data_IF_684849500082
#
_entry.id   IF_684849500082
#
_cell.length_a   1.000
_cell.length_b   1.000
_cell.length_c   1.000
_cell.angle_alpha   90.00
_cell.angle_beta   90.00
_cell.angle_gamma   90.00
#
_symmetry.space_group_name_H-M   'P 1'
#
loop_
_entity.id
_entity.type
_entity.pdbx_description
1 polymer ?
#
# COMPACT_ATOMS: atom_id res chain seq x y z
N UNK A 1 -5.12 18.70 -15.98
CA UNK A 1 -6.10 19.22 -15.06
C UNK A 1 -5.99 18.15 -13.86
N UNK A 2 -6.14 17.26 -13.54
CA UNK A 2 -5.77 16.58 -12.47
C UNK A 2 -4.50 16.69 -12.07
N UNK A 3 -3.45 16.63 -12.81
CA UNK A 3 -1.90 17.37 -12.12
C UNK A 3 -2.11 18.44 -11.87
N UNK A 4 -2.82 19.26 -11.68
CA UNK A 4 -2.83 20.44 -11.25
C UNK A 4 -3.60 20.37 -9.50
N UNK A 5 -4.40 19.12 -9.48
CA UNK A 5 -5.41 19.22 -8.67
C UNK A 5 -4.50 18.24 -7.64
N UNK A 6 -3.44 17.52 -8.17
CA UNK A 6 -2.38 16.43 -7.12
C UNK A 6 -1.56 17.52 -6.99
N UNK A 7 -1.26 18.57 -7.49
CA UNK A 7 -0.58 19.90 -6.62
C UNK A 7 -1.03 20.71 -5.36
N UNK A 8 -1.94 20.81 -5.70
CA UNK A 8 -2.96 21.21 -4.86
C UNK A 8 -3.11 20.80 -3.48
N UNK A 9 -3.52 19.28 -4.01
CA UNK A 9 -3.47 17.63 -2.46
C UNK A 9 -1.86 17.85 -2.13
N UNK A 10 -0.44 18.14 -2.80
CA UNK A 10 0.62 17.94 -2.33
C UNK A 10 0.30 18.73 -1.22
N UNK A 11 0.39 20.87 -1.69
CA UNK A 11 0.45 21.98 -0.85
C UNK A 11 -0.48 22.07 0.21
N UNK A 12 -1.69 21.67 -0.01
CA UNK A 12 -2.53 22.38 0.73
C UNK A 12 -3.27 20.95 1.43
N UNK A 13 -2.89 19.82 1.40
CA UNK A 13 -3.79 18.43 1.95
C UNK A 13 -4.64 18.02 1.35
N UNK A 14 -5.37 17.20 2.27
CA UNK A 14 -6.60 15.95 1.65
C UNK A 14 -7.96 17.12 1.65
N UNK A 15 -8.10 18.28 2.69
CA UNK A 15 -8.68 19.27 2.99
C UNK A 15 -8.77 20.00 1.70
N UNK A 16 -8.05 20.25 0.59
CA UNK A 16 -7.99 21.08 -0.13
C UNK A 16 -10.14 21.73 -0.70
N UNK A 17 -9.69 22.64 -1.10
CA UNK A 17 -11.32 23.42 -1.79
C UNK A 17 -10.97 23.27 -3.07
N UNK A 18 -12.00 22.96 -3.69
CA UNK A 18 -12.29 23.56 -5.50
C UNK A 18 -11.96 24.67 -5.58
N UNK A 19 -12.09 25.80 -4.98
CA UNK A 19 -11.20 26.79 -5.34
C UNK A 19 -9.55 27.05 -5.25
N UNK A 20 -9.36 26.15 -4.47
CA UNK A 20 -8.08 26.23 -4.32
C UNK A 20 -7.35 25.11 -5.68
N UNK A 21 -7.83 24.34 -5.87
CA UNK A 21 -7.73 23.36 -7.25
C UNK A 21 -7.63 24.38 -8.29
N UNK A 22 -8.49 24.94 -8.63
CA UNK A 22 -9.05 25.88 -9.77
C UNK A 22 -7.89 27.23 -9.73
N UNK A 23 -7.44 27.56 -8.75
CA UNK A 23 -6.54 28.49 -8.52
C UNK A 23 -5.06 27.99 -9.09
N UNK A 24 -4.65 26.61 -8.59
CA UNK A 24 -3.31 26.37 -8.99
C UNK A 24 -3.59 25.36 -10.28
N UNK A 25 -4.38 25.44 -10.77
CA UNK A 25 -4.96 25.12 -12.28
C UNK A 25 -4.44 26.62 -12.77
N UNK A 26 -4.83 27.73 -12.46
CA UNK A 26 -4.65 29.02 -13.37
C UNK A 26 -6.05 29.12 -14.03
N UNK A 27 -7.21 28.54 -13.47
CA UNK A 27 -8.43 28.82 -13.89
C UNK A 27 -9.79 29.32 -13.04
N UNK A 28 -10.45 29.51 -13.51
CA UNK A 28 -12.06 29.59 -12.10
C UNK A 28 -12.74 28.35 -12.13
N UNK A 29 -13.30 28.42 -10.47
CA UNK A 29 -14.67 27.25 -10.77
C UNK A 29 -15.21 26.68 -11.77
N UNK A 30 -16.24 27.95 -11.87
CA UNK A 30 -16.87 27.63 -13.44
C UNK A 30 -15.82 26.36 -14.37
N UNK A 31 -14.97 27.06 -15.03
CA UNK A 31 -14.08 26.39 -15.92
C UNK A 31 -13.53 24.99 -15.60
N UNK A 32 -13.43 24.92 -14.24
CA UNK A 32 -13.42 23.59 -13.41
C UNK A 32 -14.42 22.44 -13.82
N UNK A 33 -15.03 23.09 -13.37
CA UNK A 33 -16.63 22.21 -13.64
C UNK A 33 -16.89 22.17 -15.17
N UNK A 34 -16.41 22.67 -15.88
CA UNK A 34 -16.68 22.13 -17.98
C UNK A 34 -15.26 20.67 -17.52
N UNK A 35 -14.84 20.48 -16.91
CA UNK A 35 -14.15 19.51 -17.03
C UNK A 35 -14.73 18.46 -16.06
N UNK A 36 -15.09 18.80 -14.79
CA UNK A 36 -15.88 17.36 -13.95
C UNK A 36 -17.44 18.18 -13.63
N UNK A 37 -17.71 16.49 -13.85
CA UNK A 37 -19.21 16.83 -13.34
C UNK A 37 -19.60 17.77 -12.01
N UNK A 38 -18.96 16.83 -11.12
CA UNK A 38 -18.85 17.67 -9.71
C UNK A 38 -17.49 17.03 -9.17
N UNK A 39 -17.69 17.91 -7.66
CA UNK A 39 -16.65 17.15 -6.84
C UNK A 39 -16.24 15.81 -6.78
N UNK A 40 -17.21 14.61 -6.66
CA UNK A 40 -17.26 13.23 -6.72
C UNK A 40 -16.35 12.77 -7.56
N UNK A 41 -16.94 13.71 -9.47
CA UNK A 41 -15.36 13.50 -10.27
C UNK A 41 -14.68 13.92 -10.50
N UNK A 42 -13.87 14.70 -10.13
CA UNK A 42 -12.85 15.24 -9.33
C UNK A 42 -12.12 14.31 -8.13
N UNK A 43 -12.88 13.63 -7.43
CA UNK A 43 -11.99 13.05 -6.79
C UNK A 43 -12.15 11.88 -6.90
N UNK A 44 -12.49 10.86 -8.18
CA UNK A 44 -12.66 9.86 -8.91
C UNK A 44 -11.76 10.08 -9.49
N UNK A 45 -11.48 10.70 -10.54
CA UNK A 45 -9.94 11.34 -11.64
C UNK A 45 -8.85 11.46 -10.67
N UNK A 46 -8.67 11.89 -9.47
CA UNK A 46 -7.55 11.88 -8.52
C UNK A 46 -7.47 10.72 -8.43
N UNK A 47 -8.51 9.91 -7.58
CA UNK A 47 -7.65 8.57 -7.09
C UNK A 47 -7.21 7.50 -7.82
N UNK A 48 -8.35 7.59 -9.49
CA UNK A 48 -7.58 6.73 -10.64
C UNK A 48 -5.74 7.18 -10.53
N UNK A 49 -5.92 8.40 -10.72
CA UNK A 49 -4.31 8.80 -10.89
C UNK A 49 -3.69 8.40 -9.83
N UNK A 50 -3.83 8.48 -8.61
CA UNK A 50 -2.78 7.75 -7.94
C UNK A 50 -3.15 6.10 -7.89
N UNK A 51 -3.95 5.72 -7.98
CA UNK A 51 -4.02 4.00 -8.63
C UNK A 51 -3.04 3.96 -9.18
N UNK A 52 -2.83 4.20 -10.70
CA UNK A 52 -2.05 4.11 -11.65
C UNK A 52 -0.74 4.46 -11.49
N UNK A 53 -0.62 5.73 -10.61
CA UNK A 53 1.04 5.87 -9.39
C UNK A 53 1.71 4.55 -8.91
N UNK A 54 0.77 3.76 -8.10
CA UNK A 54 0.51 2.44 -7.56
C UNK A 54 1.75 1.72 -8.88
N UNK A 55 0.54 1.44 -8.98
CA UNK A 55 0.71 0.22 -10.06
C UNK A 55 1.94 0.44 -11.03
N UNK A 56 2.33 1.61 -11.46
CA UNK A 56 3.60 1.58 -12.15
C UNK A 56 4.71 1.55 -11.13
N UNK A 57 4.62 1.23 -10.08
CA UNK A 57 5.36 1.12 -9.16
C UNK A 57 5.70 -0.50 -8.62
N UNK A 58 4.80 -1.34 -8.72
CA UNK A 58 4.38 -2.78 -8.27
C UNK A 58 4.70 -3.36 -9.88
N UNK A 59 4.04 -3.70 -11.24
CA UNK A 59 4.46 -3.85 -11.96
C UNK A 59 6.10 -3.75 -12.54
N UNK A 60 7.06 -3.42 -12.23
CA UNK A 60 8.12 -3.54 -12.82
C UNK A 60 9.10 -4.23 -11.66
N UNK A 61 8.36 -4.14 -10.76
CA UNK A 61 9.03 -5.17 -9.46
C UNK A 61 7.95 -6.76 -9.52
N UNK A 62 7.42 -6.66 -10.26
CA UNK A 62 6.53 -8.34 -10.54
C UNK A 62 7.19 -8.86 -11.85
N UNK A 63 8.02 -7.54 -12.76
CA UNK A 63 8.12 -8.56 -13.95
C UNK A 63 10.07 -9.18 -13.73
N UNK A 64 10.71 -8.83 -12.48
CA UNK A 64 12.13 -9.29 -12.32
C UNK A 64 11.91 -10.57 -11.99
N UNK A 65 12.65 -11.80 -12.55
CA UNK A 65 13.24 -13.04 -12.03
C UNK A 65 13.81 -13.08 -10.79
N UNK A 66 12.98 -13.24 -9.77
CA UNK A 66 13.05 -13.42 -8.43
C UNK A 66 12.54 -14.27 -7.29
N UNK A 67 12.98 -14.37 -6.34
CA UNK A 67 12.16 -15.58 -5.56
C UNK A 67 11.59 -14.94 -4.95
N UNK A 68 9.92 -15.71 -4.75
CA UNK A 68 8.77 -15.23 -4.20
C UNK A 68 8.86 -14.29 -2.69
N UNK A 69 9.72 -14.69 -1.79
CA UNK A 69 9.82 -13.77 -0.95
C UNK A 69 10.18 -11.98 -1.34
N UNK A 70 11.21 -12.95 -2.60
CA UNK A 70 11.87 -11.08 -2.61
C UNK A 70 10.69 -10.30 -3.32
N UNK A 71 9.61 -10.92 -4.38
CA UNK A 71 8.54 -10.72 -5.04
C UNK A 71 7.44 -9.59 -3.89
N UNK A 72 7.09 -10.27 -2.68
CA UNK A 72 6.59 -10.15 -1.32
C UNK A 72 6.91 -8.71 -0.59
N UNK A 73 8.21 -8.85 -0.78
CA UNK A 73 9.06 -7.73 0.43
C UNK A 73 9.44 -6.70 -0.56
N UNK A 74 9.64 -6.69 -2.01
CA UNK A 74 9.38 -5.57 -2.96
C UNK A 74 7.82 -5.04 -3.37
N UNK A 75 7.08 -5.66 -3.25
CA UNK A 75 5.38 -5.25 -3.75
C UNK A 75 5.28 -4.44 -2.18
N UNK A 76 5.88 -4.64 -1.05
CA UNK A 76 5.65 -3.90 -0.30
C UNK A 76 5.96 -2.70 0.44
N UNK A 77 7.30 -2.87 -0.40
CA UNK A 77 8.24 -1.61 -0.38
C UNK A 77 7.77 -1.01 -1.14
N UNK A 78 7.19 -1.23 -2.75
CA UNK A 78 6.52 -0.11 -3.65
C UNK A 78 5.23 0.27 -2.82
N UNK A 79 4.44 -0.39 -2.25
CA UNK A 79 3.30 0.47 -1.46
C UNK A 79 3.82 1.24 -0.54
N UNK A 80 4.49 0.64 0.75
CA UNK A 80 4.99 1.58 1.64
C UNK A 80 5.79 2.92 0.83
N UNK A 81 6.95 2.50 0.11
CA UNK A 81 7.10 3.99 -0.63
C UNK A 81 6.44 4.88 -1.56
N UNK A 82 5.56 4.37 -1.65
CA UNK A 82 4.32 5.45 -2.60
C UNK A 82 3.71 6.05 -0.99
N UNK A 83 3.34 5.53 -0.20
CA UNK A 83 2.89 5.99 0.52
C UNK A 83 3.40 7.19 1.65
N UNK A 84 4.79 6.90 1.29
CA UNK A 84 5.76 7.72 2.00
C UNK A 84 6.16 9.09 1.06
N UNK A 85 6.02 8.87 0.63
CA UNK A 85 6.12 9.56 -0.72
C UNK A 85 4.90 11.07 -1.27
N UNK A 86 3.99 10.10 -0.78
CA UNK A 86 2.73 11.08 -1.28
C UNK A 86 1.67 11.00 -0.29
N UNK A 87 2.15 11.58 1.06
CA UNK A 87 1.41 11.25 2.33
C UNK A 87 -0.04 11.57 2.03
N UNK A 88 -0.16 12.92 1.25
CA UNK A 88 -1.55 13.85 0.96
C UNK A 88 -2.34 13.25 0.05
N UNK A 89 -1.89 12.67 -0.82
CA UNK A 89 -2.22 12.05 -1.63
C UNK A 89 -3.08 10.96 -1.58
N UNK A 90 -2.25 9.89 -0.72
CA UNK A 90 -2.54 8.77 -0.25
C UNK A 90 -3.75 8.90 1.05
N UNK A 91 -3.87 10.04 1.69
CA UNK A 91 -4.70 10.33 2.65
C UNK A 91 -5.86 11.12 1.80
N UNK A 92 -5.88 11.55 0.84
CA UNK A 92 -6.85 12.14 0.23
C UNK A 92 -7.79 10.98 -0.83
N UNK A 93 -7.18 10.13 -1.07
CA UNK A 93 -7.78 9.02 -1.50
C UNK A 93 -8.82 7.98 -0.25
N UNK A 94 -7.99 7.83 0.34
CA UNK A 94 -8.20 6.52 1.97
C UNK A 94 -9.33 7.66 2.83
N UNK A 95 -9.20 8.68 2.91
CA UNK A 95 -9.63 9.59 4.28
C UNK A 95 -11.40 9.81 3.83
N UNK A 96 -12.24 8.84 4.34
CA UNK A 96 -13.24 9.15 5.17
C UNK A 96 -13.71 8.22 5.24
N UNK A 97 -13.36 6.99 6.30
CA UNK A 97 -14.64 6.63 6.80
C UNK A 97 -16.27 6.73 7.19
N UNK A 98 -16.52 8.06 7.05
CA UNK A 98 -18.03 8.32 7.42
C UNK A 98 -18.82 8.76 7.00
N UNK A 99 -18.34 9.29 5.33
CA UNK A 99 -19.30 9.34 4.00
C UNK A 99 -18.86 8.45 2.96
N UNK A 100 -19.42 8.43 2.34
CA UNK A 100 -19.35 7.19 0.83
C UNK A 100 -18.00 8.47 0.53
N UNK A 101 -16.96 8.11 0.37
CA UNK A 101 -15.57 9.21 -0.56
C UNK A 101 -15.95 8.88 -2.29
N UNK A 102 -16.43 9.62 -3.00
CA UNK A 102 -16.38 9.25 -4.39
C UNK A 102 -15.22 9.08 -4.53
N UNK A 103 -14.73 7.98 -5.41
CA UNK A 103 -13.88 6.89 -5.41
C UNK A 103 -13.04 6.21 -4.99
N UNK A 104 -13.77 5.82 -3.85
CA UNK A 104 -13.55 4.58 -2.91
C UNK A 104 -13.52 3.45 -3.81
N UNK A 105 -14.66 2.90 -4.69
CA UNK A 105 -15.10 2.09 -5.79
C UNK A 105 -13.46 2.28 -6.27
N UNK A 106 -12.70 2.80 -6.92
CA UNK A 106 -11.12 2.86 -7.48
C UNK A 106 -9.94 2.33 -6.67
N UNK A 107 -9.98 2.47 -5.39
CA UNK A 107 -9.51 1.75 -4.04
C UNK A 107 -9.82 0.58 -4.16
N UNK A 108 -11.01 0.01 -4.16
CA UNK A 108 -11.18 -1.00 -3.78
C UNK A 108 -10.79 -1.78 -5.47
N UNK A 109 -11.00 -1.39 -6.16
CA UNK A 109 -10.70 -1.64 -7.67
C UNK A 109 -9.62 -2.26 -7.68
N UNK A 110 -8.55 -0.91 -7.15
CA UNK A 110 -7.07 -1.93 -7.06
C UNK A 110 -6.71 -2.66 -6.45
N UNK A 111 -7.31 -2.52 -5.18
CA UNK A 111 -7.65 -4.14 -4.20
C UNK A 111 -7.90 -5.30 -4.80
N UNK A 112 -9.18 -5.25 -5.39
CA UNK A 112 -9.13 -6.20 -6.14
C UNK A 112 -8.57 -7.09 -7.22
N UNK A 113 -7.87 -6.13 -8.19
CA UNK A 113 -6.94 -6.54 -8.92
C UNK A 113 -5.56 -7.28 -8.11
N UNK A 114 -4.85 -6.49 -7.17
CA UNK A 114 -4.04 -7.23 -6.93
C UNK A 114 -4.19 -8.39 -6.09
N UNK A 115 -6.06 -8.46 -5.60
CA UNK A 115 -6.26 -9.56 -4.43
C UNK A 115 -6.53 -10.45 -5.61
N UNK A 116 -7.04 -10.68 -6.95
CA UNK A 116 -7.14 -11.45 -7.97
C UNK A 116 -5.93 -11.94 -8.09
N UNK A 117 -5.10 -11.59 -8.27
CA UNK A 117 -3.55 -11.65 -8.96
C UNK A 117 -3.32 -12.86 -7.79
N UNK A 118 -2.53 -12.18 -6.29
CA UNK A 118 -2.75 -13.04 -5.32
C UNK A 118 -3.16 -14.55 -5.15
N UNK A 119 -4.46 -13.93 -5.33
CA UNK A 119 -5.94 -15.41 -5.09
C UNK A 119 -4.98 -16.57 -6.35
N UNK A 120 -5.05 -16.09 -7.70
CA UNK A 120 -4.41 -16.46 -8.89
C UNK A 120 -2.79 -17.53 -8.50
N UNK A 121 -1.85 -16.42 -7.76
CA UNK A 121 -0.71 -17.22 -7.70
C UNK A 121 -0.85 -17.87 -6.82
N UNK A 122 -1.18 -18.00 -5.58
CA UNK A 122 -1.75 -18.54 -4.37
C UNK A 122 -2.13 -20.18 -4.61
N UNK A 123 -3.20 -19.91 -5.20
CA UNK A 123 -3.93 -20.91 -6.16
C UNK A 123 -3.59 -22.10 -6.90
N UNK A 124 -2.49 -21.35 -7.73
CA UNK A 124 -1.80 -21.96 -8.54
C UNK A 124 -0.65 -22.79 -8.22
N UNK A 125 0.33 -21.96 -6.95
CA UNK A 125 1.12 -22.95 -6.49
C UNK A 125 0.54 -23.84 -5.36
N UNK A 126 -0.64 -24.07 -4.64
CA UNK A 126 -1.31 -24.79 -3.82
C UNK A 126 -1.48 -26.35 -4.59
N UNK A 127 -2.21 -25.62 -5.96
CA UNK A 127 -2.35 -27.06 -6.98
C UNK A 127 -1.44 -27.19 -7.54
N UNK A 128 -0.64 -26.74 -7.30
CA UNK A 128 0.90 -27.62 -8.13
C UNK A 128 1.51 -28.49 -7.16
N UNK A 129 1.21 -27.99 -6.24
CA UNK A 129 1.98 -28.89 -4.78
C UNK A 129 0.62 -29.75 -4.37
N UNK A 130 -0.60 -29.98 -5.04
CA UNK A 130 -1.41 -30.58 -4.59
C UNK A 130 -2.12 -31.13 -3.74
N UNK A 131 -2.05 -29.15 -3.55
CA UNK A 131 -2.98 -28.90 -1.76
C UNK A 131 -4.53 -28.11 -2.09
N UNK A 132 -5.13 -28.39 -1.07
CA UNK A 132 -6.50 -27.31 -1.27
C UNK A 132 -6.29 -25.66 -1.28
N UNK A 133 -6.70 -25.50 -2.46
CA UNK A 133 -6.57 -23.49 -2.65
C UNK A 133 -7.43 -23.16 -2.57
N UNK A 134 -8.17 -23.98 -1.79
CA UNK A 134 -10.05 -22.60 -1.27
C UNK A 134 -9.91 -21.64 -0.37
N UNK A 135 -8.50 -21.62 0.39
CA UNK A 135 -7.98 -20.63 1.28
C UNK A 135 -7.00 -19.59 0.92
N UNK A 136 -7.18 -19.35 -0.73
CA UNK A 136 -5.98 -18.62 -1.56
C UNK A 136 -6.60 -17.05 -1.88
N UNK A 137 -7.92 -16.68 -1.99
CA UNK A 137 -8.47 -15.62 -1.88
C UNK A 137 -9.13 -15.18 -0.32
N UNK A 138 -9.01 -15.88 0.23
CA UNK A 138 -9.09 -15.16 1.71
C UNK A 138 -7.60 -14.39 2.65
N UNK A 139 -6.86 -15.11 2.08
CA UNK A 139 -5.20 -15.20 2.32
C UNK A 139 -5.03 -13.88 1.66
N UNK A 140 -5.03 -13.57 0.70
CA UNK A 140 -4.73 -12.62 -0.56
C UNK A 140 -5.60 -11.04 0.12
N UNK A 141 -6.75 -11.25 0.60
CA UNK A 141 -7.72 -9.91 1.19
C UNK A 141 -6.92 -9.54 2.33
N UNK A 142 -6.30 -10.79 3.41
CA UNK A 142 -6.13 -10.74 4.35
C UNK A 142 -4.91 -10.24 4.43
N UNK A 143 -3.65 -10.41 3.38
CA UNK A 143 -2.24 -9.92 3.27
C UNK A 143 -2.65 -8.67 2.69
N UNK A 144 -3.46 -8.18 2.26
CA UNK A 144 -3.89 -6.59 1.64
C UNK A 144 -4.44 -5.79 2.80
N UNK A 145 -5.27 -6.15 3.60
CA UNK A 145 -5.56 -5.92 4.53
C UNK A 145 -4.73 -5.62 6.04
N UNK A 146 -3.91 -6.23 5.96
CA UNK A 146 -2.63 -6.46 7.04
C UNK A 146 -1.55 -5.50 6.72
N UNK A 147 -0.94 -5.20 5.01
CA UNK A 147 -0.44 -4.27 4.81
C UNK A 147 -0.40 -2.90 4.73
N UNK A 148 -1.96 -2.96 4.48
CA UNK A 148 -2.47 -1.44 4.17
C UNK A 148 -2.62 -0.89 5.61
N UNK A 149 -3.32 -1.85 6.64
CA UNK A 149 -3.74 -1.06 8.46
C UNK A 149 -2.34 -0.77 8.74
N UNK A 150 -1.12 -1.80 8.49
CA UNK A 150 -0.05 -1.35 8.83
C UNK A 150 1.10 -0.26 8.65
N UNK A 151 0.50 0.26 6.75
CA UNK A 151 1.39 1.12 5.98
C UNK A 151 0.27 2.10 6.92
N UNK A 152 -0.78 2.63 7.31
CA UNK A 152 -1.49 3.78 7.52
C UNK A 152 -1.03 4.10 8.97
N UNK A 153 -0.63 2.66 9.74
CA UNK A 153 -0.64 2.84 11.27
C UNK A 153 1.29 3.63 11.31
N UNK A 154 1.92 2.78 10.32
CA UNK A 154 3.48 3.81 10.31
C UNK A 154 3.33 5.12 9.91
N UNK A 155 2.48 5.35 8.88
CA UNK A 155 2.63 6.53 8.20
C UNK A 155 2.25 8.02 9.58
N UNK A 156 1.64 7.46 10.42
CA UNK A 156 1.30 8.30 11.54
C UNK A 156 2.63 8.61 12.50
N UNK A 157 2.88 7.37 12.66
CA UNK A 157 3.47 7.14 14.26
C UNK A 157 5.55 7.01 13.51
N UNK A 158 5.41 6.70 12.70
CA UNK A 158 7.19 6.93 12.20
C UNK A 158 7.89 6.43 12.93
N UNK A 159 7.40 5.17 13.90
CA UNK A 159 8.63 4.54 14.98
C UNK A 159 9.52 4.15 14.09
N UNK A 160 9.82 3.79 13.06
CA UNK A 160 10.71 2.52 12.26
C UNK A 160 10.71 3.15 10.77
N UNK A 161 11.79 2.33 10.26
CA UNK A 161 12.17 2.97 9.01
C UNK A 161 11.14 1.80 8.05
N UNK A 162 11.10 2.64 6.58
CA UNK A 162 10.41 1.59 5.75
C UNK A 162 10.76 0.40 5.59
N UNK A 163 12.37 -0.02 5.52
CA UNK A 163 13.20 -1.42 5.36
C UNK A 163 12.11 -2.30 6.51
N UNK A 164 12.75 -1.44 7.86
CA UNK A 164 12.20 -2.27 9.03
C UNK A 164 10.51 -2.71 9.20
N UNK A 165 9.83 -2.26 8.34
CA UNK A 165 8.56 -2.08 8.06
C UNK A 165 8.21 -3.08 7.13
N UNK A 166 8.77 -2.63 5.96
CA UNK A 166 9.13 -3.71 4.62
C UNK A 166 9.55 -5.85 5.45
N UNK A 167 10.45 -5.55 5.82
CA UNK A 167 11.14 -6.94 6.65
C UNK A 167 10.25 -7.50 7.64
N UNK A 168 9.38 -6.89 8.45
CA UNK A 168 8.40 -7.29 9.26
C UNK A 168 7.47 -7.73 8.55
N UNK A 169 6.74 -7.28 7.92
CA UNK A 169 5.92 -7.58 7.43
C UNK A 169 5.84 -8.69 5.76
N UNK A 170 7.13 -8.55 5.43
CA UNK A 170 7.25 -9.98 4.54
C UNK A 170 7.49 -11.19 5.49
N UNK A 171 8.67 -10.92 6.27
CA UNK A 171 8.74 -12.25 7.14
C UNK A 171 7.69 -12.94 8.05
N UNK A 172 6.81 -11.84 8.02
CA UNK A 172 5.29 -12.71 8.90
C UNK A 172 4.42 -13.19 8.14
N UNK A 173 4.18 -12.48 6.59
CA UNK A 173 3.75 -13.09 5.50
C UNK A 173 4.18 -14.06 5.14
N UNK A 174 5.54 -14.46 4.45
CA UNK A 174 5.99 -15.57 4.36
C UNK A 174 6.20 -16.86 5.28
N UNK A 175 6.42 -16.60 6.42
CA UNK A 175 6.23 -17.28 7.39
C UNK A 175 4.53 -18.22 7.88
N UNK A 176 4.01 -17.29 7.24
CA UNK A 176 2.35 -17.78 6.98
C UNK A 176 2.07 -18.79 6.14
N UNK A 177 2.61 -18.11 4.99
CA UNK A 177 2.56 -18.50 3.43
C UNK A 177 3.20 -20.22 3.48
N UNK A 178 4.36 -20.10 4.26
CA UNK A 178 5.35 -21.45 4.44
C UNK A 178 4.71 -22.14 5.10
N UNK A 179 4.45 -21.72 6.43
CA UNK A 179 3.44 -22.78 7.27
C UNK A 179 2.27 -23.83 6.74
N UNK A 180 1.56 -22.98 5.81
CA UNK A 180 0.16 -23.19 5.35
C UNK A 180 0.91 -24.35 4.19
N UNK A 181 1.43 -23.87 3.66
CA UNK A 181 2.01 -24.74 2.56
C UNK A 181 3.00 -25.55 2.92
N UNK A 182 3.25 -26.27 4.17
CA UNK A 182 3.94 -26.97 4.31
C UNK A 182 5.34 -27.14 3.61
N UNK A 183 5.99 -25.82 3.32
CA UNK A 183 7.41 -25.90 2.94
C UNK A 183 8.08 -26.01 4.13
N UNK A 184 8.69 -27.01 4.14
CA UNK A 184 9.91 -27.69 5.56
C UNK A 184 10.65 -26.41 4.69
N UNK A 185 10.97 -25.49 4.99
CA UNK A 185 12.00 -24.70 5.02
C UNK A 185 12.94 -24.62 6.25
N UNK A 186 14.04 -25.46 6.15
CA UNK A 186 15.11 -25.26 7.56
C UNK A 186 15.26 -23.75 7.88
N UNK A 187 14.83 -22.73 6.79
CA UNK A 187 15.61 -21.55 6.99
C UNK A 187 14.54 -20.53 7.60
N UNK A 188 12.81 -20.84 7.21
CA UNK A 188 12.04 -20.06 7.29
C UNK A 188 11.62 -19.64 9.11
N UNK A 189 11.74 -20.83 9.68
CA UNK A 189 11.98 -20.68 11.42
C UNK A 189 13.31 -19.36 11.89
N UNK A 190 14.10 -19.87 11.53
CA UNK A 190 15.71 -19.48 11.91
C UNK A 190 16.05 -18.04 11.50
N UNK A 191 15.86 -18.07 10.44
CA UNK A 191 15.89 -16.74 9.41
C UNK A 191 14.89 -15.74 9.75
N UNK A 192 14.02 -16.11 9.81
CA UNK A 192 12.92 -15.21 10.50
C UNK A 192 13.06 -14.58 11.48
N UNK A 193 13.92 -15.11 12.44
CA UNK A 193 14.34 -14.26 13.70
C UNK A 193 15.21 -13.45 13.44
N UNK A 194 16.25 -13.93 12.29
CA UNK A 194 17.35 -13.08 12.43
C UNK A 194 16.75 -11.85 11.20
N UNK A 195 16.08 -11.53 10.32
CA UNK A 195 15.83 -10.63 9.72
C UNK A 195 15.05 -9.27 10.99
N UNK A 196 14.53 -10.12 11.69
CA UNK A 196 13.68 -9.20 13.16
C UNK A 196 15.37 -8.49 13.84
N UNK A 197 15.63 -7.30 13.41
CA UNK A 197 16.59 -6.37 14.27
C UNK A 197 16.34 -6.26 15.62
N UNK A 198 17.74 -6.79 16.30
CA UNK A 198 17.75 -6.63 17.71
C UNK A 198 17.43 -5.54 18.28
N UNK A 199 16.36 -5.17 19.37
CA UNK A 199 16.14 -4.07 19.70
C UNK A 199 17.03 -3.24 20.01
N UNK A 200 17.49 -2.35 19.77
CA UNK A 200 18.44 -1.41 20.16
C UNK A 200 18.07 -0.67 21.81
N UNK A 201 18.55 -1.58 22.43
CA UNK A 201 18.46 -1.11 24.03
C UNK A 201 19.67 0.20 24.17
N UNK A 202 18.53 1.20 23.97
CA UNK A 202 19.16 2.51 24.49
C UNK A 202 19.33 2.42 26.10
N UNK A 203 20.43 2.32 26.72
CA UNK A 203 20.84 2.49 27.49
C UNK A 203 20.58 3.89 28.17
N UNK A 204 19.92 4.00 28.99
CA UNK A 204 19.47 5.29 29.52
C UNK A 204 19.89 4.84 31.15
N UNK A 205 21.45 4.54 31.14
CA UNK A 205 22.82 5.03 32.38
C UNK A 205 23.19 5.79 32.04
N UNK A 206 22.72 7.33 32.07
CA UNK A 206 23.27 8.84 32.06
C UNK A 206 23.28 9.36 33.08
N UNK A 207 22.68 8.97 33.83
CA UNK A 207 22.58 9.88 35.49
C UNK A 207 23.08 9.54 36.15
N UNK A 208 23.68 10.72 36.47
CA UNK A 208 25.08 11.23 37.85
C UNK A 208 26.24 10.88 37.60
N UNK A 209 27.01 12.35 37.35
CA UNK A 209 27.82 12.94 38.31
C UNK A 209 28.16 14.10 37.84
#
# INVERSE_FOLDING_TARGET
>A
MVSAAVEAIREHGPGVSVAQIAAAAGITKPVLYRHFADRADLQRAVSEHVADMLMQRIYPVLAIDAEPIEHVAAVIDAYLGMIEDEPQLYRFVVANPAEPVPGAEIAQDVRGQIGALLTTLFGERLRAEGRDSGGAEAWAHGIIGMVQTAGEWWLERRTMSRDALTNYLSALIWGGIAGVAGIDSPTANADILRLVPEPQVHDASGRDR
#
